data_IF_186690949146
#
_entry.id   IF_186690949146
#
_cell.length_a   1.000
_cell.length_b   1.000
_cell.length_c   1.000
_cell.angle_alpha   90.00
_cell.angle_beta   90.00
_cell.angle_gamma   90.00
#
_symmetry.space_group_name_H-M   'P 1'
#
loop_
_entity.id
_entity.type
_entity.pdbx_description
1 polymer ?
#
# COMPACT_ATOMS: atom_id res chain seq x y z
N UNK A 1 -3.46 -34.03 -8.55
CA UNK A 1 -2.67 -32.87 -8.97
C UNK A 1 -1.55 -33.74 -9.16
N UNK A 2 -0.65 -32.78 -9.40
CA UNK A 2 1.31 -33.43 -9.66
C UNK A 2 1.80 -32.51 -8.93
N UNK A 3 2.82 -33.21 -8.18
CA UNK A 3 4.01 -32.00 -7.25
C UNK A 3 5.18 -32.01 -8.26
N UNK A 4 5.03 -30.75 -8.86
CA UNK A 4 5.88 -30.03 -9.79
C UNK A 4 7.13 -29.56 -9.23
N UNK A 5 6.98 -29.36 -7.84
CA UNK A 5 8.03 -29.06 -6.77
C UNK A 5 7.60 -29.05 -5.00
N UNK A 6 7.91 -29.22 -4.48
CA UNK A 6 8.15 -29.54 -3.05
C UNK A 6 9.21 -28.10 -3.27
N UNK A 7 8.12 -27.54 -1.88
CA UNK A 7 8.53 -25.90 -1.15
C UNK A 7 8.92 -26.63 -0.19
N UNK A 8 7.55 -26.91 1.10
CA UNK A 8 8.26 -27.53 2.27
C UNK A 8 7.40 -29.01 2.47
N UNK A 9 7.31 -29.44 3.64
CA UNK A 9 6.27 -30.32 4.18
C UNK A 9 4.73 -30.44 3.67
N UNK A 10 4.38 -29.28 4.06
CA UNK A 10 2.73 -28.79 3.54
C UNK A 10 2.21 -27.55 2.80
N UNK A 11 3.50 -27.47 1.84
CA UNK A 11 3.45 -26.69 0.40
C UNK A 11 3.99 -27.45 -0.84
N UNK A 12 3.43 -27.70 -1.60
CA UNK A 12 3.67 -27.64 -3.44
C UNK A 12 3.70 -26.94 -4.17
N UNK A 13 4.64 -27.22 -5.06
CA UNK A 13 4.08 -25.85 -6.44
C UNK A 13 3.54 -27.23 -7.48
N UNK A 14 2.29 -26.95 -7.87
CA UNK A 14 1.28 -27.65 -8.81
C UNK A 14 1.33 -27.26 -10.33
N UNK A 15 0.22 -27.71 -11.19
CA UNK A 15 -0.47 -26.98 -12.22
C UNK A 15 -1.57 -27.01 -12.08
N UNK A 16 -2.83 -26.14 -12.39
CA UNK A 16 -4.19 -26.41 -12.41
C UNK A 16 -4.16 -26.92 -13.72
N UNK A 17 -5.85 -27.41 -14.03
CA UNK A 17 -6.67 -27.99 -15.48
C UNK A 17 -6.28 -27.27 -16.69
N UNK A 18 -5.90 -25.75 -16.45
CA UNK A 18 -5.46 -24.98 -17.09
C UNK A 18 -4.10 -24.80 -18.14
N UNK A 19 -3.36 -25.54 -16.90
CA UNK A 19 -1.32 -25.24 -17.21
C UNK A 19 -0.96 -24.39 -16.21
N UNK A 20 -1.56 -23.76 -15.56
CA UNK A 20 -1.05 -22.99 -14.57
C UNK A 20 -0.39 -22.83 -13.14
N UNK A 21 0.54 -22.40 -13.12
CA UNK A 21 1.29 -22.69 -12.09
C UNK A 21 0.58 -22.20 -10.41
N UNK A 22 0.38 -23.26 -9.65
CA UNK A 22 -0.49 -23.08 -8.50
C UNK A 22 0.24 -23.84 -7.13
N UNK A 23 -0.02 -22.87 -6.45
CA UNK A 23 0.43 -23.68 -4.74
C UNK A 23 -0.83 -23.69 -4.23
N UNK A 24 0.02 -25.39 -3.61
CA UNK A 24 -0.94 -26.21 -3.09
C UNK A 24 -0.46 -26.47 -1.52
N UNK A 25 -1.70 -26.12 -0.73
CA UNK A 25 -1.49 -26.54 0.66
C UNK A 25 -1.80 -27.05 1.08
N UNK A 26 -1.03 -27.71 1.87
CA UNK A 26 -2.22 -29.59 3.13
C UNK A 26 -1.14 -29.87 3.88
N UNK A 27 -1.34 -30.23 4.86
CA UNK A 27 -1.01 -30.94 6.26
C UNK A 27 -0.12 -32.17 5.89
N UNK A 28 1.06 -32.07 5.85
CA UNK A 28 2.08 -33.08 5.39
C UNK A 28 1.56 -33.77 4.11
N UNK A 29 1.26 -32.65 2.81
CA UNK A 29 0.97 -33.28 1.73
C UNK A 29 2.50 -33.55 0.76
N UNK A 30 3.23 -32.75 0.92
CA UNK A 30 4.35 -33.12 0.82
C UNK A 30 5.36 -34.44 1.87
N UNK A 31 5.04 -35.09 2.70
CA UNK A 31 5.66 -36.01 3.30
C UNK A 31 5.76 -36.86 2.79
N UNK A 32 6.99 -37.31 2.67
CA UNK A 32 7.52 -38.51 2.03
C UNK A 32 7.51 -38.48 0.38
N UNK A 33 6.88 -37.73 -0.01
CA UNK A 33 6.37 -37.24 -1.25
C UNK A 33 7.74 -37.00 -2.24
N UNK A 34 7.79 -36.85 -3.50
CA UNK A 34 9.12 -36.50 -4.62
C UNK A 34 8.25 -35.93 -5.62
N UNK A 35 9.06 -35.16 -6.16
CA UNK A 35 8.31 -34.44 -7.80
C UNK A 35 8.08 -35.72 -8.81
N UNK A 36 6.90 -34.88 -9.11
CA UNK A 36 6.24 -36.57 -10.32
C UNK A 36 5.49 -37.07 -9.88
N UNK A 37 5.26 -37.15 -7.94
CA UNK A 37 4.13 -37.82 -7.44
C UNK A 37 2.73 -37.14 -7.25
N UNK A 38 1.93 -37.99 -7.72
CA UNK A 38 0.13 -37.68 -7.67
C UNK A 38 0.03 -37.12 -5.76
N UNK A 39 -0.82 -36.06 -5.69
CA UNK A 39 -0.87 -35.56 -4.36
C UNK A 39 -2.45 -35.88 -3.77
N UNK A 40 -2.82 -36.75 -2.77
CA UNK A 40 -3.90 -37.13 -2.26
C UNK A 40 -5.00 -35.80 -2.60
N UNK A 41 -5.84 -35.88 -2.79
CA UNK A 41 -6.87 -34.98 -2.88
C UNK A 41 -7.43 -34.35 -1.94
N UNK A 42 -7.59 -35.31 -0.92
CA UNK A 42 -7.87 -35.51 0.21
C UNK A 42 -7.73 -34.37 1.73
N UNK A 43 -5.97 -34.48 0.94
CA UNK A 43 -4.96 -33.78 1.83
C UNK A 43 -4.75 -32.16 1.39
N UNK A 44 -5.71 -31.75 0.35
CA UNK A 44 -5.62 -30.25 -0.22
C UNK A 44 -6.30 -29.88 0.74
N UNK A 45 -5.70 -28.64 1.29
CA UNK A 45 -6.32 -27.75 2.17
C UNK A 45 -6.51 -26.61 1.13
N UNK A 46 -5.74 -25.95 0.57
CA UNK A 46 -6.24 -24.70 -0.24
C UNK A 46 -5.15 -25.01 -1.35
N UNK A 47 -6.03 -23.94 -2.62
CA UNK A 47 -5.14 -24.00 -3.65
C UNK A 47 -4.77 -22.50 -3.96
N UNK A 48 -3.77 -21.94 -3.96
CA UNK A 48 -3.78 -20.57 -4.22
C UNK A 48 -3.03 -20.14 -5.86
N UNK A 49 -3.64 -19.21 -6.31
CA UNK A 49 -3.66 -18.99 -7.70
C UNK A 49 -2.87 -17.67 -7.85
N UNK A 50 -1.91 -17.42 -8.70
CA UNK A 50 -1.38 -16.38 -9.13
C UNK A 50 -1.74 -15.96 -10.14
N UNK A 51 -2.39 -15.10 -10.29
CA UNK A 51 -3.11 -14.79 -11.43
C UNK A 51 -2.57 -13.67 -12.90
N UNK A 52 -1.13 -13.55 -12.18
CA UNK A 52 -0.27 -12.97 -13.27
C UNK A 52 1.03 -13.23 -13.47
N UNK A 53 2.14 -13.93 -12.81
CA UNK A 53 2.94 -14.38 -12.50
C UNK A 53 3.51 -15.79 -12.61
N UNK A 54 3.82 -16.35 -13.45
CA UNK A 54 5.38 -16.96 -13.03
C UNK A 54 5.52 -17.43 -12.17
N UNK A 55 5.28 -18.14 -10.34
CA UNK A 55 5.62 -18.03 -9.37
C UNK A 55 7.29 -17.80 -9.40
N UNK A 56 8.39 -16.41 -9.24
CA UNK A 56 9.44 -16.87 -9.58
C UNK A 56 10.15 -17.50 -8.79
N UNK A 57 11.54 -17.58 -9.09
CA UNK A 57 12.25 -18.74 -8.39
C UNK A 57 12.65 -17.62 -6.53
N UNK A 58 12.05 -16.86 -6.95
CA UNK A 58 12.76 -16.18 -6.00
C UNK A 58 11.47 -16.11 -4.93
N UNK A 59 10.32 -15.99 -5.67
CA UNK A 59 9.55 -16.55 -4.53
C UNK A 59 9.20 -17.62 -4.02
N UNK A 60 9.25 -18.60 -4.99
CA UNK A 60 9.75 -20.08 -4.43
C UNK A 60 10.36 -20.08 -3.66
N UNK A 61 11.88 -19.67 -3.21
CA UNK A 61 12.71 -19.72 -2.18
C UNK A 61 12.25 -19.00 -1.13
N UNK A 62 11.57 -17.83 -0.88
CA UNK A 62 11.16 -17.46 0.11
C UNK A 62 9.84 -18.24 0.95
N UNK A 63 9.03 -18.85 0.05
CA UNK A 63 7.91 -19.84 0.34
C UNK A 63 8.81 -20.93 0.73
N UNK A 64 9.37 -21.42 0.88
CA UNK A 64 10.40 -22.39 1.80
C UNK A 64 10.65 -22.05 3.08
N UNK A 65 10.87 -20.91 3.53
CA UNK A 65 11.72 -21.04 5.00
C UNK A 65 10.53 -20.10 5.87
N UNK A 66 9.23 -19.76 4.68
CA UNK A 66 7.96 -19.34 6.04
C UNK A 66 7.60 -20.70 6.74
N UNK A 67 7.72 -20.98 8.10
CA UNK A 67 7.51 -21.78 9.05
C UNK A 67 5.66 -21.48 8.96
N UNK A 68 5.06 -22.64 8.98
CA UNK A 68 3.56 -23.06 8.98
C UNK A 68 2.88 -22.08 9.64
N UNK A 69 3.15 -22.20 10.90
CA UNK A 69 2.38 -21.19 12.24
C UNK A 69 1.91 -19.72 11.39
N UNK A 70 2.51 -18.95 10.66
CA UNK A 70 2.45 -17.91 10.41
C UNK A 70 1.75 -17.70 9.35
N UNK A 71 1.78 -18.93 8.57
CA UNK A 71 0.88 -19.36 7.30
C UNK A 71 -0.52 -19.35 7.78
N UNK A 72 -0.52 -20.08 8.68
CA UNK A 72 -1.78 -20.54 9.13
C UNK A 72 -2.80 -19.41 10.05
N UNK A 73 -1.61 -18.50 10.64
CA UNK A 73 -2.28 -17.53 11.90
C UNK A 73 -2.54 -16.23 10.43
N UNK A 74 -2.25 -16.12 9.60
CA UNK A 74 -1.93 -15.33 8.46
C UNK A 74 -3.65 -15.72 7.65
N UNK A 75 -3.53 -16.33 7.16
CA UNK A 75 -4.79 -17.28 6.57
C UNK A 75 -6.22 -17.03 7.85
N UNK A 76 -6.41 -17.36 8.67
CA UNK A 76 -7.27 -17.36 9.72
C UNK A 76 -7.92 -15.86 9.30
N UNK A 77 -6.84 -14.81 9.75
CA UNK A 77 -6.97 -13.55 9.50
C UNK A 77 -7.57 -13.00 8.19
N UNK A 78 -6.92 -13.15 7.76
CA UNK A 78 -7.14 -12.53 6.27
C UNK A 78 -8.46 -13.21 5.68
N UNK A 79 -9.17 -14.29 5.75
CA UNK A 79 -10.18 -14.97 5.78
C UNK A 79 -11.32 -14.66 6.52
N UNK A 80 -10.98 -14.03 7.82
CA UNK A 80 -11.83 -13.03 8.97
C UNK A 80 -12.29 -11.97 7.73
N UNK A 81 -11.09 -11.51 7.64
CA UNK A 81 -11.19 -9.72 7.01
C UNK A 81 -11.80 -10.07 5.81
N UNK A 82 -11.84 -10.75 5.04
CA UNK A 82 -12.64 -10.96 3.27
C UNK A 82 -14.10 -11.04 3.70
N UNK A 83 -14.19 -11.96 5.32
CA UNK A 83 -15.63 -12.40 5.73
C UNK A 83 -16.61 -10.88 6.06
N UNK A 84 -15.61 -10.41 7.04
CA UNK A 84 -16.36 -8.98 7.77
C UNK A 84 -16.52 -7.82 7.00
N UNK A 85 -14.82 -7.83 5.97
CA UNK A 85 -15.39 -6.34 5.37
C UNK A 85 -15.41 -6.20 3.87
N UNK A 86 -15.71 -7.36 3.34
CA UNK A 86 -16.29 -8.04 1.74
C UNK A 86 -14.99 -7.50 1.15
N UNK A 87 -13.57 -7.20 1.66
CA UNK A 87 -12.37 -7.21 0.64
C UNK A 87 -12.23 -8.01 -0.19
N UNK A 88 -11.74 -7.93 -1.49
CA UNK A 88 -11.41 -9.02 -2.74
C UNK A 88 -9.96 -8.18 -2.38
N UNK A 89 -9.12 -9.56 -1.67
CA UNK A 89 -7.85 -9.60 -1.81
C UNK A 89 -7.35 -11.06 -2.33
N UNK A 90 -5.98 -10.27 -3.38
CA UNK A 90 -5.18 -11.60 -4.03
C UNK A 90 -4.83 -12.44 -3.29
N UNK A 91 -4.62 -13.81 -3.42
CA UNK A 91 -3.99 -14.56 -2.91
C UNK A 91 -2.33 -14.83 -2.32
N UNK A 92 -1.71 -13.53 -2.57
CA UNK A 92 -0.50 -13.34 -2.50
C UNK A 92 -0.07 -12.61 -1.04
N UNK A 93 -0.83 -11.84 -0.53
CA UNK A 93 -1.44 -11.92 0.67
C UNK A 93 -1.00 -12.22 1.84
N UNK A 94 -1.19 -13.94 1.68
CA UNK A 94 -1.38 -14.68 2.64
C UNK A 94 0.74 -15.13 2.87
N UNK A 95 1.18 -14.83 1.73
CA UNK A 95 2.68 -15.10 1.73
C UNK A 95 3.40 -13.87 1.86
N UNK A 96 2.74 -12.57 1.41
CA UNK A 96 3.64 -11.50 1.82
C UNK A 96 3.63 -11.14 3.16
N UNK A 97 2.78 -11.21 3.44
CA UNK A 97 2.07 -10.68 5.18
C UNK A 97 2.70 -11.65 5.73
N UNK A 98 2.84 -13.25 5.84
CA UNK A 98 3.27 -14.39 6.76
C UNK A 98 4.61 -13.52 6.74
N UNK A 99 6.01 -13.74 5.17
CA UNK A 99 6.88 -12.72 5.21
C UNK A 99 7.28 -11.63 6.02
N UNK A 100 6.44 -11.10 6.40
CA UNK A 100 6.69 -9.52 6.68
C UNK A 100 6.20 -9.80 8.33
N UNK A 101 5.50 -10.37 8.57
CA UNK A 101 5.44 -10.28 10.14
C UNK A 101 6.48 -11.34 11.15
N UNK A 102 7.36 -12.71 10.28
CA UNK A 102 7.74 -13.68 10.46
C UNK A 102 9.38 -12.58 10.72
N UNK A 103 9.87 -11.60 9.81
CA UNK A 103 10.50 -10.77 9.16
C UNK A 103 10.69 -9.85 10.74
N UNK A 104 9.42 -9.11 10.15
CA UNK A 104 9.07 -8.26 12.03
C UNK A 104 9.27 -8.67 13.45
N UNK A 105 9.14 -10.12 13.53
CA UNK A 105 9.06 -10.32 15.01
C UNK A 105 10.60 -10.53 14.98
N UNK A 106 11.57 -11.11 13.79
CA UNK A 106 12.90 -11.83 14.00
C UNK A 106 13.58 -10.65 14.37
N UNK A 107 13.31 -9.13 13.53
CA UNK A 107 14.00 -8.38 13.69
C UNK A 107 13.99 -7.74 15.39
N UNK A 108 12.72 -7.45 15.87
CA UNK A 108 12.37 -7.31 17.07
C UNK A 108 13.18 -8.07 18.03
N UNK A 109 13.50 -9.77 17.89
CA UNK A 109 13.83 -9.93 18.96
C UNK A 109 15.65 -10.00 18.64
N UNK A 110 16.57 -9.53 17.31
CA UNK A 110 17.34 -8.61 17.42
C UNK A 110 17.49 -7.40 17.96
N UNK A 111 16.95 -6.97 18.21
CA UNK A 111 16.47 -5.61 19.11
C UNK A 111 16.32 -4.56 18.02
N UNK A 112 16.36 -4.36 16.89
CA UNK A 112 16.13 -3.45 15.48
C UNK A 112 14.64 -3.36 15.56
N UNK A 113 14.34 -2.38 15.80
CA UNK A 113 12.58 -1.71 15.59
C UNK A 113 13.05 -0.58 14.15
N UNK A 114 11.81 -1.12 13.05
CA UNK A 114 11.67 0.08 11.85
C UNK A 114 11.20 1.20 12.30
N UNK A 115 11.18 2.46 12.39
CA UNK A 115 10.52 3.56 12.25
C UNK A 115 9.48 3.51 10.95
N UNK A 116 8.24 3.91 11.17
CA UNK A 116 7.44 3.96 9.55
C UNK A 116 7.43 5.45 9.41
N UNK A 117 8.23 6.14 8.65
CA UNK A 117 8.31 7.78 8.42
C UNK A 117 7.02 8.09 7.59
N UNK A 118 6.24 7.29 6.97
CA UNK A 118 4.85 7.42 6.59
C UNK A 118 3.32 6.93 7.10
N UNK A 119 3.89 6.29 8.28
CA UNK A 119 2.88 6.07 9.13
C UNK A 119 1.36 7.02 8.86
N UNK A 120 1.51 8.42 9.54
CA UNK A 120 0.81 9.57 9.55
C UNK A 120 0.03 9.37 7.55
N UNK A 121 0.25 9.40 6.77
CA UNK A 121 0.41 9.27 5.22
C UNK A 121 -0.30 8.34 5.00
N UNK A 122 -0.04 6.74 5.61
CA UNK A 122 -0.49 5.50 4.94
C UNK A 122 -1.79 5.44 6.20
N UNK A 123 -1.87 6.13 7.76
CA UNK A 123 -2.78 6.10 8.09
C UNK A 123 -4.20 7.17 7.42
N UNK A 124 -3.61 8.36 6.93
CA UNK A 124 -4.68 9.16 6.47
C UNK A 124 -5.15 8.66 5.12
N UNK A 125 -4.18 7.94 4.13
CA UNK A 125 -4.45 7.59 2.60
C UNK A 125 -5.56 6.16 2.84
N UNK A 126 -5.34 5.50 4.05
CA UNK A 126 -5.60 3.99 3.59
C UNK A 126 -6.28 3.79 5.00
N UNK A 127 -6.93 4.78 5.40
CA UNK A 127 -7.56 4.19 6.77
C UNK A 127 -7.95 2.87 7.24
N UNK A 128 -9.06 2.52 6.40
CA UNK A 128 -9.20 0.93 6.77
C UNK A 128 -8.92 0.46 6.65
N UNK A 129 -7.70 0.40 5.79
CA UNK A 129 -6.33 -0.89 5.43
C UNK A 129 -5.55 -0.85 7.16
N UNK A 130 -5.42 0.63 8.01
CA UNK A 130 -4.58 0.43 8.46
C UNK A 130 -5.20 0.33 10.17
N UNK A 131 -6.62 0.46 10.41
CA UNK A 131 -7.75 0.24 11.52
C UNK A 131 -7.23 -1.79 11.36
N UNK A 132 -7.46 -2.30 9.92
CA UNK A 132 -7.26 -3.35 10.28
C UNK A 132 -5.72 -4.44 10.02
N UNK A 133 -5.08 -3.19 9.94
CA UNK A 133 -3.28 -3.35 10.69
C UNK A 133 -3.54 -3.51 12.08
N UNK A 134 -3.93 -2.52 12.47
CA UNK A 134 -4.11 -2.45 14.06
C UNK A 134 -4.47 -3.29 14.81
N UNK A 135 -5.36 -4.32 14.26
CA UNK A 135 -6.60 -5.31 14.66
C UNK A 135 -5.51 -6.50 14.59
N UNK A 136 -4.84 -6.15 13.59
CA UNK A 136 -3.64 -7.46 12.66
C UNK A 136 -2.54 -7.38 14.06
N UNK A 137 -2.01 -6.17 13.85
CA UNK A 137 -0.69 -5.75 14.92
C UNK A 137 -0.91 -6.57 16.42
N UNK A 138 -2.22 -6.18 16.74
CA UNK A 138 -2.59 -6.68 18.41
C UNK A 138 -2.62 -8.31 18.43
N UNK A 139 -3.44 -9.06 17.57
CA UNK A 139 -3.37 -10.42 17.70
C UNK A 139 -2.10 -11.16 17.06
N UNK A 140 -1.10 -10.61 16.76
CA UNK A 140 0.51 -10.83 16.21
C UNK A 140 1.06 -10.80 17.51
N UNK A 141 0.85 -9.88 18.13
CA UNK A 141 1.29 -9.43 19.52
C UNK A 141 0.79 -10.52 20.28
N UNK A 142 -0.28 -10.57 20.70
CA UNK A 142 -0.85 -11.90 21.45
C UNK A 142 -0.44 -13.56 21.22
N UNK A 143 -0.34 -13.85 19.70
CA UNK A 143 -0.05 -14.95 19.54
C UNK A 143 0.95 -15.26 19.37
N UNK A 144 2.00 -14.29 19.34
CA UNK A 144 3.68 -14.70 19.18
C UNK A 144 4.17 -14.39 20.36
N UNK A 145 3.78 -13.42 21.46
CA UNK A 145 4.39 -13.04 22.98
C UNK A 145 5.30 -12.30 22.17
N UNK A 146 5.22 -11.05 21.68
CA UNK A 146 6.03 -9.53 20.80
C UNK A 146 5.74 -8.72 21.79
N UNK A 147 6.27 -7.44 21.00
CA UNK A 147 5.90 -6.01 21.55
C UNK A 147 6.30 -5.47 20.46
N UNK A 148 5.95 -5.63 18.93
CA UNK A 148 5.98 -4.79 17.86
C UNK A 148 5.07 -3.43 17.89
N UNK A 149 5.58 -2.25 17.68
CA UNK A 149 4.94 -0.95 17.93
C UNK A 149 4.16 -0.79 16.62
N UNK A 150 3.31 0.32 16.70
CA UNK A 150 2.24 0.69 15.87
C UNK A 150 2.65 1.05 14.44
N UNK A 151 3.96 1.14 13.98
CA UNK A 151 4.65 1.28 13.06
C UNK A 151 4.53 0.33 11.80
N UNK A 152 4.59 -1.13 12.66
CA UNK A 152 4.43 -2.29 11.94
C UNK A 152 2.57 -2.42 11.46
N UNK A 153 1.71 -1.66 12.12
CA UNK A 153 0.52 -1.49 11.24
C UNK A 153 0.34 -0.84 10.29
N UNK A 154 1.44 -0.08 9.86
CA UNK A 154 1.16 0.89 8.94
C UNK A 154 1.75 -0.07 7.91
N UNK A 155 2.84 -0.84 7.58
CA UNK A 155 3.04 -1.62 7.12
C UNK A 155 2.34 -2.88 6.81
N UNK A 156 1.53 -3.46 8.17
CA UNK A 156 0.46 -4.64 7.43
C UNK A 156 -0.79 -3.46 6.41
N UNK A 157 -0.92 -2.81 6.44
CA UNK A 157 -2.00 -1.78 5.86
C UNK A 157 -1.80 -1.72 4.35
N UNK A 158 -0.32 -1.64 4.00
CA UNK A 158 -0.01 -1.65 2.80
C UNK A 158 -0.29 -2.81 2.16
N UNK A 159 0.08 -3.95 2.55
CA UNK A 159 -0.61 -5.62 2.19
C UNK A 159 -1.77 -5.67 1.89
N UNK A 160 -2.75 -5.45 2.14
CA UNK A 160 -4.07 -5.40 2.14
C UNK A 160 -4.11 -4.24 1.02
N UNK A 161 -3.59 -3.10 1.46
CA UNK A 161 -4.21 -2.02 -0.21
C UNK A 161 -3.22 -2.71 -1.64
N UNK A 162 -2.10 -3.18 -1.43
CA UNK A 162 -1.65 -4.26 -2.37
C UNK A 162 -2.21 -5.19 -3.09
N UNK A 163 -3.10 -6.21 -1.79
CA UNK A 163 -4.11 -7.09 -2.32
C UNK A 163 -4.85 -6.69 -3.25
N UNK A 164 -5.76 -5.77 -2.52
CA UNK A 164 -7.15 -5.74 -3.10
C UNK A 164 -6.98 -5.24 -4.80
N UNK A 165 -5.83 -4.50 -5.08
CA UNK A 165 -5.41 -4.02 -6.40
C UNK A 165 -4.80 -5.03 -6.85
N UNK A 166 -4.71 -5.92 -6.99
CA UNK A 166 -4.24 -7.43 -7.51
C UNK A 166 -2.57 -7.06 -7.41
N UNK A 167 -2.21 -6.52 -6.74
CA UNK A 167 -0.53 -6.61 -6.57
C UNK A 167 -0.13 -5.57 -7.94
N UNK A 168 -0.91 -5.13 -8.20
CA UNK A 168 -0.46 -3.64 -9.71
C UNK A 168 -0.19 -2.45 -9.08
N UNK A 169 -0.36 -1.73 -7.61
CA UNK A 169 -0.23 -1.06 -7.19
C UNK A 169 1.25 -0.95 -6.07
N UNK A 170 2.10 -0.05 -6.65
CA UNK A 170 2.84 -0.15 -5.54
C UNK A 170 2.21 1.06 -4.45
N UNK A 171 1.96 0.73 -2.99
CA UNK A 171 1.27 1.60 -2.20
C UNK A 171 2.23 2.30 -1.25
N UNK A 172 3.16 1.80 -1.18
CA UNK A 172 4.51 2.37 -0.67
C UNK A 172 5.11 3.76 -1.47
N UNK A 173 5.13 3.40 -2.66
CA UNK A 173 5.79 4.73 -3.43
C UNK A 173 4.87 5.72 -3.54
N UNK A 174 3.27 5.11 -3.85
CA UNK A 174 2.05 6.25 -3.53
C UNK A 174 2.56 7.42 -2.28
N UNK A 175 2.43 6.10 -1.47
CA UNK A 175 2.80 6.86 -0.33
C UNK A 175 4.07 8.05 -0.07
N UNK A 176 5.29 7.69 -0.40
CA UNK A 176 6.60 8.58 -0.62
C UNK A 176 6.03 9.94 -1.56
N UNK A 177 5.74 9.36 -2.77
CA UNK A 177 5.09 10.91 -3.79
C UNK A 177 4.10 12.08 -2.82
N UNK A 178 2.97 11.47 -2.41
CA UNK A 178 2.35 11.86 -1.89
C UNK A 178 2.73 12.83 -0.52
N UNK A 179 3.59 12.12 0.33
CA UNK A 179 4.08 12.94 1.44
C UNK A 179 4.82 14.06 0.92
N UNK A 180 5.86 13.73 -0.02
CA UNK A 180 7.03 14.55 -0.61
C UNK A 180 6.43 15.85 -1.31
N UNK A 181 4.76 15.84 -1.85
CA UNK A 181 4.25 16.45 -2.15
C UNK A 181 3.29 17.51 -0.60
N UNK A 182 3.08 16.94 -0.13
CA UNK A 182 2.91 17.15 1.00
C UNK A 182 3.82 18.09 1.54
N UNK A 183 4.89 17.61 2.19
CA UNK A 183 5.81 18.32 2.49
C UNK A 183 6.51 19.55 1.74
N UNK A 184 6.46 19.66 0.60
CA UNK A 184 6.46 20.87 -0.12
C UNK A 184 5.53 21.73 0.18
N UNK A 185 4.10 21.82 -0.14
CA UNK A 185 2.91 22.44 0.26
C UNK A 185 3.26 23.21 1.48
N UNK A 186 3.45 22.40 2.73
CA UNK A 186 3.69 22.61 4.22
C UNK A 186 5.05 23.64 4.26
N UNK A 187 5.69 23.40 3.41
CA UNK A 187 6.79 24.46 3.59
C UNK A 187 6.50 25.32 2.61
N UNK A 188 6.13 25.83 1.91
CA UNK A 188 5.95 27.03 0.90
C UNK A 188 5.02 27.62 1.57
N UNK A 189 4.01 26.81 2.31
CA UNK A 189 2.87 28.14 3.22
C UNK A 189 3.43 27.96 4.71
N UNK A 190 4.87 28.20 4.85
CA UNK A 190 5.23 29.13 6.19
C UNK A 190 5.05 27.53 7.19
N UNK A 191 4.87 26.60 7.20
CA UNK A 191 4.99 25.15 8.07
C UNK A 191 3.57 25.15 8.14
N UNK A 192 2.48 25.38 7.44
CA UNK A 192 1.43 25.47 7.48
C UNK A 192 0.61 23.50 7.97
N UNK A 193 0.45 24.04 9.19
CA UNK A 193 -0.58 22.57 9.53
C UNK A 193 -1.44 22.57 8.53
N UNK A 194 -1.80 21.10 8.06
CA UNK A 194 -3.20 20.67 7.71
C UNK A 194 -4.04 19.77 8.67
N UNK A 195 -5.21 20.77 8.76
CA UNK A 195 -6.37 19.90 9.63
C UNK A 195 -7.27 18.42 8.98
N UNK A 196 -6.88 17.32 9.77
CA UNK A 196 -7.27 15.92 8.97
C UNK A 196 -8.92 15.63 8.77
N UNK A 197 -9.47 16.67 9.19
CA UNK A 197 -10.85 16.57 9.05
C UNK A 197 -11.31 17.33 8.14
N UNK A 198 -10.48 18.19 7.44
CA UNK A 198 -11.24 19.58 6.68
C UNK A 198 -11.57 18.79 5.29
N UNK A 199 -12.75 18.68 4.72
CA UNK A 199 -13.05 18.02 3.87
C UNK A 199 -12.19 18.82 2.27
N UNK A 200 -11.52 19.70 2.36
CA UNK A 200 -10.74 20.28 1.01
C UNK A 200 -9.40 19.43 1.29
N UNK A 201 -9.01 19.47 2.19
CA UNK A 201 -8.04 18.74 2.31
C UNK A 201 -7.90 16.82 2.07
N UNK A 202 -9.20 16.08 2.93
CA UNK A 202 -9.51 14.85 2.38
C UNK A 202 -9.54 14.80 0.44
N UNK A 203 -9.88 15.47 0.07
CA UNK A 203 -10.31 15.75 -1.66
C UNK A 203 -8.62 15.80 -1.93
N UNK A 204 -8.26 16.34 -1.45
CA UNK A 204 -6.72 16.73 -1.93
C UNK A 204 -5.60 15.42 -1.79
N UNK A 205 -6.04 14.76 -0.66
CA UNK A 205 -5.42 13.89 -0.89
C UNK A 205 -5.56 12.88 -1.69
N UNK A 206 -6.90 12.45 -1.85
CA UNK A 206 -7.38 11.61 -2.74
C UNK A 206 -6.52 12.00 -4.20
N UNK A 207 -7.13 13.24 -4.53
CA UNK A 207 -6.58 13.41 -5.40
C UNK A 207 -5.03 13.26 -6.05
N UNK A 208 -4.04 13.43 -4.76
CA UNK A 208 -2.58 12.98 -4.61
C UNK A 208 -2.39 11.81 -4.86
N UNK A 209 -3.47 10.97 -4.56
CA UNK A 209 -3.23 9.45 -4.27
C UNK A 209 -3.49 9.08 -5.72
N UNK A 210 -4.76 9.77 -6.59
CA UNK A 210 -4.81 9.48 -7.99
C UNK A 210 -3.53 9.47 -8.87
N UNK A 211 -3.03 10.81 -8.89
CA UNK A 211 -2.02 11.40 -9.35
C UNK A 211 -1.25 10.49 -9.31
N UNK A 212 -0.40 9.99 -8.05
CA UNK A 212 0.51 8.83 -7.54
C UNK A 212 0.24 7.66 -8.64
N UNK A 213 -0.40 7.01 -8.80
CA UNK A 213 -0.89 5.83 -9.15
C UNK A 213 -0.83 5.83 -10.74
N UNK A 214 -1.53 6.85 -11.35
CA UNK A 214 -1.19 7.39 -12.65
C UNK A 214 0.05 7.40 -13.55
N UNK A 215 0.76 8.10 -12.47
CA UNK A 215 2.40 8.30 -12.74
C UNK A 215 2.91 7.16 -12.88
N UNK A 216 2.66 6.46 -11.65
CA UNK A 216 3.55 4.81 -11.60
C UNK A 216 3.10 3.74 -12.71
N UNK A 217 1.31 4.18 -13.30
CA UNK A 217 1.15 3.49 -14.15
C UNK A 217 1.36 3.74 -16.06
N UNK A 218 2.62 4.93 -16.08
CA UNK A 218 2.47 5.79 -16.97
C UNK A 218 1.48 6.00 -17.41
N UNK A 219 -0.18 6.44 -16.90
CA UNK A 219 -1.06 6.40 -17.64
C UNK A 219 -0.86 8.27 -17.66
N UNK A 220 -0.93 8.48 -18.97
CA UNK A 220 -0.80 9.80 -19.70
C UNK A 220 -2.93 10.12 -19.73
N UNK A 221 -3.08 11.67 -18.83
CA UNK A 221 -3.89 12.07 -19.01
C UNK A 221 -3.97 13.40 -20.25
N UNK A 222 -4.45 13.83 -21.28
CA UNK A 222 -4.63 14.70 -22.21
C UNK A 222 -6.16 15.07 -22.46
N UNK A 223 -6.14 16.30 -21.75
CA UNK A 223 -7.44 16.83 -21.54
C UNK A 223 -6.98 18.02 -21.97
N UNK A 224 -7.11 19.07 -23.43
CA UNK A 224 -7.07 20.15 -23.84
C UNK A 224 -7.43 21.26 -23.47
N UNK A 225 -7.49 21.63 -22.48
CA UNK A 225 -8.15 23.15 -21.49
C UNK A 225 -7.01 23.81 -21.33
N UNK A 226 -6.35 24.37 -22.39
CA UNK A 226 -4.99 25.33 -22.20
C UNK A 226 -5.46 26.74 -21.91
N UNK A 227 -6.60 27.47 -22.14
CA UNK A 227 -7.37 28.41 -21.97
C UNK A 227 -7.53 28.16 -20.58
N UNK A 228 -8.35 27.39 -19.59
CA UNK A 228 -8.85 27.37 -17.90
C UNK A 228 -7.20 27.23 -17.33
N UNK A 229 -6.27 26.67 -18.05
CA UNK A 229 -4.73 26.74 -17.15
C UNK A 229 -3.71 27.99 -17.59
N UNK A 230 -4.63 29.06 -18.41
CA UNK A 230 -4.14 30.51 -18.05
C UNK A 230 -4.58 30.84 -17.32
N UNK A 231 -6.09 31.08 -17.36
CA UNK A 231 -6.90 31.80 -16.28
C UNK A 231 -6.78 31.85 -15.06
N UNK A 232 -6.46 29.98 -14.96
CA UNK A 232 -5.70 29.86 -12.88
C UNK A 232 -4.69 29.76 -12.85
N UNK A 233 -3.88 29.96 -13.65
CA UNK A 233 -2.46 30.26 -13.41
C UNK A 233 -2.17 31.69 -13.46
N UNK A 234 -3.46 32.62 -13.71
CA UNK A 234 -2.86 34.06 -13.74
C UNK A 234 -3.48 34.42 -12.42
N UNK A 235 -5.24 33.89 -11.95
CA UNK A 235 -5.93 34.09 -10.88
C UNK A 235 -5.03 34.11 -9.57
N UNK A 236 -4.28 32.53 -9.70
CA UNK A 236 -4.38 31.75 -8.35
C UNK A 236 -2.40 31.78 -8.13
N UNK A 237 -2.07 32.58 -8.98
CA UNK A 237 -0.27 32.98 -8.78
C UNK A 237 0.38 32.85 -7.53
N UNK A 238 0.13 32.60 -6.16
CA UNK A 238 0.61 31.66 -5.08
C UNK A 238 0.49 30.49 -5.44
N UNK A 239 -0.34 29.69 -5.58
CA UNK A 239 -0.54 28.04 -5.15
C UNK A 239 0.04 27.16 -6.56
N UNK A 240 -0.09 28.35 -8.49
CA UNK A 240 0.88 28.28 -8.80
C UNK A 240 2.35 27.88 -8.63
N UNK A 241 2.55 28.64 -7.77
CA UNK A 241 4.33 28.85 -7.28
C UNK A 241 4.34 27.88 -6.55
N UNK A 242 3.64 27.23 -5.40
CA UNK A 242 3.83 26.49 -5.07
C UNK A 242 4.34 24.59 -5.93
N UNK A 243 2.88 24.88 -7.35
CA UNK A 243 3.12 24.01 -8.40
C UNK A 243 4.04 23.56 -8.85
N UNK A 244 4.92 24.58 -8.95
CA UNK A 244 5.96 24.85 -9.71
C UNK A 244 7.45 24.15 -9.13
N UNK A 245 7.21 24.37 -8.03
CA UNK A 245 8.01 23.67 -6.64
C UNK A 245 7.83 21.99 -6.97
N UNK A 246 6.45 21.35 -6.89
CA UNK A 246 6.22 20.16 -7.14
C UNK A 246 6.77 19.52 -8.31
N UNK A 247 6.71 20.73 -9.72
CA UNK A 247 6.78 20.39 -11.04
C UNK A 247 8.34 19.78 -11.11
N UNK A 248 9.17 20.80 -10.40
CA UNK A 248 10.51 20.57 -10.46
C UNK A 248 11.09 19.40 -9.85
N UNK A 249 10.44 18.81 -8.21
CA UNK A 249 10.46 17.96 -7.72
C UNK A 249 10.75 16.55 -8.64
N UNK A 250 9.51 16.27 -9.11
CA UNK A 250 8.84 15.55 -10.18
C UNK A 250 9.70 15.09 -11.39
N UNK A 251 10.32 16.11 -12.13
CA UNK A 251 11.41 16.25 -12.75
C UNK A 251 12.75 15.98 -12.83
N UNK A 252 13.26 15.97 -11.18
CA UNK A 252 14.10 16.13 -10.49
C UNK A 252 14.66 14.71 -10.05
N UNK A 253 13.65 14.31 -9.71
CA UNK A 253 13.95 12.83 -8.44
C UNK A 253 13.41 11.63 -9.48
N UNK A 254 11.99 12.11 -9.92
CA UNK A 254 11.26 10.76 -10.70
C UNK A 254 11.49 10.83 -12.44
N UNK A 255 12.11 12.04 -13.44
CA UNK A 255 12.13 12.42 -14.56
C UNK A 255 11.03 12.55 -15.47
N UNK A 256 10.06 12.97 -14.55
CA UNK A 256 8.99 12.96 -14.90
C UNK A 256 7.92 14.38 -15.43
N UNK A 257 8.22 15.13 -16.59
CA UNK A 257 7.53 16.26 -16.63
C UNK A 257 6.00 16.21 -16.53
N UNK A 258 5.05 16.82 -15.53
CA UNK A 258 3.93 17.41 -15.21
C UNK A 258 3.27 17.83 -16.71
N UNK A 259 2.26 17.13 -16.96
CA UNK A 259 1.55 18.33 -17.86
C UNK A 259 0.59 18.90 -17.48
N UNK A 260 0.46 19.66 -18.25
CA UNK A 260 -0.58 21.23 -17.72
C UNK A 260 -1.60 21.32 -17.41
N UNK A 261 -2.66 20.07 -17.57
CA UNK A 261 -3.46 19.15 -17.02
C UNK A 261 -3.60 19.14 -15.08
N UNK A 262 -2.52 18.40 -15.07
CA UNK A 262 -1.82 17.94 -13.68
C UNK A 262 -1.55 19.24 -13.15
N UNK A 263 -0.71 20.09 -13.56
CA UNK A 263 -0.67 21.05 -12.85
C UNK A 263 -1.71 22.42 -12.74
N UNK A 264 -2.67 22.21 -13.34
CA UNK A 264 -3.54 22.75 -13.39
C UNK A 264 -4.63 22.50 -12.01
N UNK A 265 -4.86 21.67 -11.99
CA UNK A 265 -5.37 20.25 -10.77
C UNK A 265 -5.26 20.96 -9.38
N UNK A 266 -3.33 20.73 -9.53
CA UNK A 266 -2.98 20.79 -8.49
C UNK A 266 -2.83 22.16 -7.46
N UNK A 267 -2.94 23.30 -9.10
CA UNK A 267 -2.90 24.44 -8.24
C UNK A 267 -4.76 24.71 -7.76
N UNK A 268 -5.25 23.90 -8.51
CA UNK A 268 -6.61 24.46 -7.82
C UNK A 268 -7.30 24.21 -6.27
N UNK A 269 -6.40 22.70 -6.49
CA UNK A 269 -6.58 21.97 -4.74
C UNK A 269 -6.12 22.75 -3.64
N UNK A 270 -4.87 23.18 -3.91
CA UNK A 270 -3.72 24.00 -3.20
C UNK A 270 -4.26 25.53 -2.93
N UNK A 271 -4.43 26.12 -4.00
CA UNK A 271 -5.61 27.21 -3.44
C UNK A 271 -7.05 27.12 -2.44
N UNK A 272 -7.66 25.79 -2.88
CA UNK A 272 -8.62 25.82 -1.92
C UNK A 272 -8.08 25.59 -0.76
N UNK A 273 -7.32 24.34 0.11
CA UNK A 273 -7.00 24.15 1.14
C UNK A 273 -6.02 25.51 1.62
N UNK A 274 -5.37 26.24 1.30
CA UNK A 274 -4.64 27.33 2.07
C UNK A 274 -5.51 28.72 1.87
N UNK A 275 -6.96 28.76 1.32
CA UNK A 275 -7.87 30.12 1.49
C UNK A 275 -8.38 29.43 2.85
N UNK A 276 -9.14 28.04 2.96
CA UNK A 276 -9.24 27.68 4.04
C UNK A 276 -8.37 28.01 5.45
N UNK A 277 -7.33 27.77 5.64
CA UNK A 277 -6.36 28.21 6.26
C UNK A 277 -6.56 29.28 6.64
N UNK A 278 -6.03 30.54 5.92
CA UNK A 278 -6.33 32.00 6.35
C UNK A 278 -7.04 32.42 6.39
N UNK A 279 -8.55 31.59 6.15
CA UNK A 279 -9.90 32.29 6.71
C UNK A 279 -9.73 32.02 7.96
N UNK A 280 -9.34 30.23 8.65
CA UNK A 280 -9.39 29.78 9.93
C UNK A 280 -8.14 30.82 10.82
N UNK A 281 -7.30 31.38 10.06
CA UNK A 281 -5.98 31.55 10.71
C UNK A 281 -7.00 33.07 10.95
N UNK A 282 -7.59 33.72 10.43
CA UNK A 282 -8.19 35.12 10.56
C UNK A 282 -9.43 35.43 11.60
N UNK A 283 -10.12 34.48 11.62
CA UNK A 283 -11.26 34.00 12.34
C UNK A 283 -10.36 34.01 13.79
N UNK A 284 -9.21 33.38 14.64
CA UNK A 284 -8.77 33.11 15.53
C UNK A 284 -8.00 34.23 15.60
N UNK A 285 -7.82 35.44 14.59
CA UNK A 285 -7.04 36.42 15.56
C UNK A 285 -8.60 37.73 15.80
N UNK A 286 -9.04 37.82 15.27
CA UNK A 286 -10.83 38.13 15.75
C UNK A 286 -10.92 37.94 16.76
N UNK A 287 -11.03 36.80 17.13
CA UNK A 287 -11.38 36.14 18.48
C UNK A 287 -10.42 36.11 19.51
N UNK A 288 -9.12 36.30 19.24
CA UNK A 288 -8.58 36.56 20.55
C UNK A 288 -7.79 38.04 20.72
N UNK A 289 -8.60 38.96 19.89
CA UNK A 289 -8.76 40.36 20.31
C UNK A 289 -9.91 41.18 21.05
#
# INVERSE_FOLDING_TARGET
>A
MVIHKILNNNLILSRDGQGHEVIVKGCGIAFQKKKGQQVEESRIEKIFTAENAQISKEIQGYLTAIPEKYLDFVEAFVNDVKEKEGMKLNDSIYFSLSDHIMGAISRLKNGIRLQNMLLLDIKQLYHKEYEIGLELLKKVNEMFDVDLSADEAGFFALHFVNAEDGGKTDSYQISIIVHQILDIVEKYYDNMEFQEDNLYYQRFLTHLKYFAQRFLHKELHYDENQELFKIIKEQYREAYGCVKMIYLMMEEEYKYAMTEDEMLYLTIHIQKITEDHKRLKNLWKEIVL
#
